data_IF_152470129194
#
_entry.id   IF_152470129194
#
_cell.length_a   1.000
_cell.length_b   1.000
_cell.length_c   1.000
_cell.angle_alpha   90.00
_cell.angle_beta   90.00
_cell.angle_gamma   90.00
#
_symmetry.space_group_name_H-M   'P 1'
#
loop_
_entity.id
_entity.type
_entity.pdbx_description
1 polymer ?
#
# COMPACT_ATOMS: atom_id res chain seq x y z
N UNK A 1 -33.53 -8.54 -12.33
CA UNK A 1 -32.23 -7.44 -12.71
C UNK A 1 -31.04 -8.37 -11.96
N UNK A 2 -30.00 -8.71 -13.46
CA UNK A 2 -28.43 -8.99 -13.46
C UNK A 2 -28.00 -7.88 -12.18
N UNK A 3 -26.84 -8.94 -11.49
CA UNK A 3 -26.60 -7.95 -10.47
C UNK A 3 -25.16 -7.60 -11.12
N UNK A 4 -24.65 -7.70 -12.30
CA UNK A 4 -23.74 -6.85 -13.13
C UNK A 4 -24.14 -5.62 -13.81
N UNK A 5 -25.96 -5.55 -13.65
CA UNK A 5 -26.19 -3.78 -13.97
C UNK A 5 -26.10 -3.18 -12.94
N UNK A 6 -26.12 -3.62 -11.74
CA UNK A 6 -25.24 -2.24 -10.33
C UNK A 6 -24.36 -2.16 -10.54
N UNK A 7 -23.33 -2.81 -11.24
CA UNK A 7 -21.89 -3.16 -11.48
C UNK A 7 -21.29 -1.54 -12.66
N UNK A 8 -22.45 -1.64 -14.00
CA UNK A 8 -22.14 -1.52 -15.14
C UNK A 8 -23.01 -0.09 -15.33
N UNK A 9 -24.21 -0.27 -14.72
CA UNK A 9 -25.11 0.92 -15.39
C UNK A 9 -24.61 2.70 -15.01
N UNK A 10 -24.65 3.74 -16.32
CA UNK A 10 -24.50 4.78 -16.36
C UNK A 10 -26.00 5.33 -15.20
N UNK A 11 -26.80 5.07 -15.12
CA UNK A 11 -28.19 5.14 -14.01
C UNK A 11 -28.21 5.00 -12.67
N UNK A 12 -27.42 6.51 -12.32
CA UNK A 12 -27.10 6.51 -10.27
C UNK A 12 -28.26 5.74 -9.44
N UNK A 13 -29.69 5.77 -10.02
CA UNK A 13 -30.61 4.47 -9.29
C UNK A 13 -30.62 3.65 -9.19
N UNK A 14 -29.81 3.09 -10.84
CA UNK A 14 -29.81 1.52 -10.51
C UNK A 14 -28.70 1.37 -10.11
N UNK A 15 -27.22 2.16 -10.04
CA UNK A 15 -25.82 1.69 -9.77
C UNK A 15 -25.68 2.07 -8.31
N UNK A 16 -26.51 3.04 -7.74
CA UNK A 16 -26.39 3.28 -6.25
C UNK A 16 -27.64 2.25 -5.34
N UNK A 17 -27.95 1.00 -5.93
CA UNK A 17 -28.69 0.36 -5.35
C UNK A 17 -28.14 -0.93 -4.55
N UNK A 18 -28.34 -1.34 -2.86
CA UNK A 18 -27.39 -1.83 -2.31
C UNK A 18 -27.46 -2.86 -2.97
N UNK A 19 -26.42 -3.92 -2.87
CA UNK A 19 -26.12 -5.18 -2.87
C UNK A 19 -27.56 -6.09 -1.83
N UNK A 20 -27.60 -5.71 -0.94
CA UNK A 20 -28.16 -6.49 -0.05
C UNK A 20 -29.83 -6.65 -0.81
N UNK A 21 -30.16 -5.14 -0.90
CA UNK A 21 -31.68 -5.70 -1.46
C UNK A 21 -31.80 -5.57 -2.71
N UNK A 22 -30.86 -6.16 -3.73
CA UNK A 22 -30.77 -6.69 -5.01
C UNK A 22 -30.87 -8.57 -4.42
N UNK A 23 -29.77 -8.76 -3.70
CA UNK A 23 -29.90 -10.39 -2.94
C UNK A 23 -31.38 -10.90 -2.29
N UNK A 24 -31.99 -9.60 -1.93
CA UNK A 24 -33.10 -9.95 -0.80
C UNK A 24 -34.09 -11.24 -2.04
N UNK A 25 -34.56 -11.79 -1.23
CA UNK A 25 -35.57 -12.98 -1.62
C UNK A 25 -35.18 -13.89 -3.29
N UNK A 26 -33.88 -14.11 -3.37
CA UNK A 26 -33.01 -14.50 -4.40
C UNK A 26 -33.53 -15.70 -4.03
N UNK A 27 -32.90 -17.09 -4.49
CA UNK A 27 -33.17 -18.60 -4.22
C UNK A 27 -31.53 -18.49 -4.76
N UNK A 28 -31.45 -19.82 -3.86
CA UNK A 28 -29.68 -20.45 -3.75
C UNK A 28 -29.23 -20.99 -5.26
N UNK A 29 -29.92 -21.13 -6.27
CA UNK A 29 -30.05 -21.18 -7.72
C UNK A 29 -29.67 -20.11 -8.48
N UNK A 30 -30.56 -18.72 -7.95
CA UNK A 30 -30.47 -17.66 -8.51
C UNK A 30 -29.43 -16.90 -8.10
N UNK A 31 -29.14 -17.49 -6.60
CA UNK A 31 -27.33 -16.22 -6.32
C UNK A 31 -26.63 -17.04 -6.87
N UNK A 32 -26.03 -18.54 -7.34
CA UNK A 32 -25.46 -18.73 -7.73
C UNK A 32 -24.74 -18.95 -9.08
N UNK A 33 -26.04 -18.69 -9.62
CA UNK A 33 -26.08 -18.33 -11.30
C UNK A 33 -25.49 -16.71 -11.28
N UNK A 34 -25.93 -15.71 -10.88
CA UNK A 34 -25.35 -14.42 -10.60
C UNK A 34 -23.79 -14.44 -9.67
N UNK A 35 -23.63 -15.16 -8.83
CA UNK A 35 -22.32 -15.21 -8.72
C UNK A 35 -21.31 -15.72 -9.87
N UNK A 36 -21.68 -16.61 -10.71
CA UNK A 36 -21.50 -17.41 -11.65
C UNK A 36 -21.23 -16.11 -12.85
N UNK A 37 -22.01 -15.59 -13.01
CA UNK A 37 -22.06 -14.11 -14.24
C UNK A 37 -21.27 -12.93 -13.66
N UNK A 38 -21.02 -13.13 -12.63
CA UNK A 38 -20.08 -11.82 -11.82
C UNK A 38 -18.35 -12.59 -11.61
N UNK A 39 -18.49 -13.38 -11.67
CA UNK A 39 -17.23 -14.17 -12.15
C UNK A 39 -16.67 -14.31 -13.24
N UNK A 40 -17.61 -14.41 -14.39
CA UNK A 40 -17.26 -14.78 -15.19
C UNK A 40 -16.54 -12.89 -16.15
N UNK A 41 -17.52 -12.41 -15.42
CA UNK A 41 -17.41 -10.78 -15.63
C UNK A 41 -15.95 -10.25 -15.44
N UNK A 42 -15.78 -10.28 -14.35
CA UNK A 42 -14.70 -9.72 -13.57
C UNK A 42 -13.44 -10.24 -14.18
N UNK A 43 -13.52 -11.78 -14.84
CA UNK A 43 -12.24 -12.06 -15.35
C UNK A 43 -12.00 -11.57 -16.95
N UNK A 44 -13.25 -10.74 -17.95
CA UNK A 44 -12.95 -10.02 -19.11
C UNK A 44 -12.95 -8.60 -18.85
N UNK A 45 -13.46 -8.60 -17.85
CA UNK A 45 -13.93 -7.18 -18.04
C UNK A 45 -12.36 -6.09 -17.64
N UNK A 46 -12.21 -5.18 -18.63
CA UNK A 46 -10.67 -4.33 -18.84
C UNK A 46 -10.70 -3.06 -17.78
N UNK A 47 -12.33 -2.88 -17.16
CA UNK A 47 -12.76 -1.41 -15.80
C UNK A 47 -11.93 -1.83 -15.16
N UNK A 48 -11.26 -1.23 -14.35
CA UNK A 48 -10.51 -1.61 -12.52
C UNK A 48 -11.87 -1.81 -11.51
N UNK A 49 -12.75 -0.57 -11.86
CA UNK A 49 -13.39 -0.69 -10.92
C UNK A 49 -14.27 -1.76 -10.92
N UNK A 50 -15.31 -1.89 -11.83
CA UNK A 50 -15.82 -2.80 -12.13
C UNK A 50 -15.54 -4.00 -12.07
N UNK A 51 -14.26 -4.28 -12.04
CA UNK A 51 -13.32 -5.16 -11.47
C UNK A 51 -13.25 -6.12 -10.09
N UNK A 52 -12.84 -4.83 -9.29
CA UNK A 52 -13.00 -5.00 -7.70
C UNK A 52 -14.33 -4.82 -7.23
N UNK A 53 -14.82 -4.15 -7.87
CA UNK A 53 -16.76 -3.88 -7.45
C UNK A 53 -17.35 -5.75 -7.56
N UNK A 54 -17.01 -6.15 -8.27
CA UNK A 54 -17.31 -7.58 -8.96
C UNK A 54 -16.87 -8.76 -8.05
N UNK A 55 -15.67 -8.29 -7.24
CA UNK A 55 -15.27 -9.34 -6.28
C UNK A 55 -15.54 -8.74 -4.71
N UNK A 56 -15.70 -7.43 -4.91
CA UNK A 56 -16.35 -7.57 -3.37
C UNK A 56 -17.71 -7.96 -3.13
N UNK A 57 -18.70 -7.89 -4.40
CA UNK A 57 -20.30 -8.48 -4.53
C UNK A 57 -20.24 -9.98 -4.31
N UNK A 58 -18.76 -10.81 -5.06
CA UNK A 58 -18.97 -12.18 -5.01
C UNK A 58 -18.48 -12.39 -3.51
N UNK A 59 -17.60 -11.88 -3.12
CA UNK A 59 -17.14 -12.04 -1.63
C UNK A 59 -18.27 -11.64 -0.54
N UNK A 60 -19.71 -10.40 -0.44
CA UNK A 60 -20.17 -10.49 -0.07
C UNK A 60 -21.58 -11.15 -0.08
N UNK A 61 -21.84 -12.07 -1.48
CA UNK A 61 -22.74 -13.01 -1.40
C UNK A 61 -22.14 -13.97 -0.93
N UNK A 62 -21.08 -14.79 -1.42
CA UNK A 62 -20.45 -15.77 -0.32
C UNK A 62 -20.41 -15.99 1.22
N UNK A 63 -19.97 -14.68 1.42
CA UNK A 63 -20.22 -14.56 3.49
C UNK A 63 -21.30 -14.38 3.76
N UNK A 64 -22.48 -13.44 3.39
CA UNK A 64 -23.47 -12.99 3.73
C UNK A 64 -24.82 -13.56 3.49
N UNK A 65 -25.35 -13.82 1.87
CA UNK A 65 -26.26 -13.91 0.93
C UNK A 65 -26.03 -15.56 1.35
N UNK A 66 -25.12 -16.12 0.83
CA UNK A 66 -25.28 -17.72 0.39
C UNK A 66 -25.69 -18.74 1.44
N UNK A 67 -24.74 -18.36 2.98
CA UNK A 67 -25.00 -19.02 4.28
C UNK A 67 -26.67 -18.68 4.51
N UNK A 68 -27.11 -17.86 4.24
CA UNK A 68 -28.94 -17.74 4.61
C UNK A 68 -29.92 -18.75 3.65
N UNK A 69 -29.19 -19.31 2.79
CA UNK A 69 -29.90 -20.35 1.81
C UNK A 69 -29.37 -21.90 1.99
N UNK A 70 -28.42 -21.89 2.71
CA UNK A 70 -27.73 -23.35 2.67
C UNK A 70 -27.42 -24.17 4.06
N UNK A 71 -29.30 -23.85 4.83
CA UNK A 71 -29.73 -24.65 5.83
C UNK A 71 -29.59 -26.32 5.49
N UNK A 72 -29.15 -27.00 6.48
CA UNK A 72 -28.62 -28.27 6.29
C UNK A 72 -27.15 -28.62 5.22
N UNK A 73 -26.69 -27.43 5.11
CA UNK A 73 -25.43 -28.01 4.46
C UNK A 73 -24.41 -26.73 5.03
N UNK A 74 -24.31 -27.16 6.53
CA UNK A 74 -23.34 -25.99 7.22
C UNK A 74 -21.61 -26.48 7.09
N UNK A 75 -22.12 -27.65 6.72
CA UNK A 75 -20.38 -28.52 7.01
C UNK A 75 -20.30 -28.88 5.31
N UNK A 76 -18.84 -28.53 5.19
CA UNK A 76 -17.99 -29.11 3.61
C UNK A 76 -16.69 -29.17 4.03
N UNK A 77 -15.95 -30.27 2.79
CA UNK A 77 -14.45 -30.05 2.89
C UNK A 77 -13.71 -28.90 1.95
N UNK A 78 -13.09 -28.21 2.38
CA UNK A 78 -12.19 -27.27 1.92
C UNK A 78 -11.02 -27.85 1.51
N UNK A 79 -10.83 -28.00 -0.13
CA UNK A 79 -9.78 -28.77 -0.94
C UNK A 79 -8.50 -28.08 -0.43
N UNK A 80 -7.32 -28.76 0.15
CA UNK A 80 -6.06 -29.03 0.96
C UNK A 80 -5.84 -28.07 -0.43
N UNK A 81 -5.48 -28.49 -1.34
CA UNK A 81 -4.80 -27.78 -2.88
C UNK A 81 -4.88 -26.74 -2.69
N UNK A 82 -6.58 -26.17 -2.64
CA UNK A 82 -7.22 -24.91 -2.61
C UNK A 82 -6.53 -24.02 -1.41
N UNK A 83 -6.15 -24.49 -0.54
CA UNK A 83 -5.93 -23.73 0.74
C UNK A 83 -4.46 -23.34 0.41
N UNK A 84 -3.52 -24.74 0.04
CA UNK A 84 -1.95 -24.40 -0.47
C UNK A 84 -2.03 -23.04 -1.21
N UNK A 85 -3.00 -22.65 -2.71
CA UNK A 85 -2.83 -21.82 -3.24
C UNK A 85 -2.98 -20.54 -2.42
N UNK A 86 -4.04 -20.31 -1.57
CA UNK A 86 -4.50 -19.40 -0.53
C UNK A 86 -3.09 -19.13 0.24
N UNK A 87 -2.26 -19.98 0.37
CA UNK A 87 -1.03 -19.47 1.31
C UNK A 87 -0.29 -19.07 0.76
N UNK A 88 0.22 -19.33 -0.63
CA UNK A 88 1.20 -18.83 -1.58
C UNK A 88 0.64 -17.69 -2.22
N UNK A 89 -0.56 -17.04 -1.65
CA UNK A 89 -0.96 -15.94 -2.75
C UNK A 89 -1.39 -15.74 -3.73
N UNK A 90 -1.79 -17.42 -4.36
CA UNK A 90 -2.47 -17.89 -5.97
C UNK A 90 -3.92 -17.65 -5.84
N UNK A 91 -4.33 -16.54 -5.60
CA UNK A 91 -5.55 -17.08 -5.39
C UNK A 91 -6.65 -16.86 -6.34
N UNK A 92 -6.59 -16.51 -7.82
CA UNK A 92 -6.93 -16.80 -8.94
C UNK A 92 -6.89 -18.73 -8.78
N UNK A 93 -6.19 -19.29 -8.92
CA UNK A 93 -5.62 -20.68 -8.90
C UNK A 93 -6.47 -21.36 -7.46
N UNK A 94 -6.72 -20.80 -6.20
CA UNK A 94 -7.47 -20.81 -5.03
C UNK A 94 -9.13 -21.21 -5.62
N UNK A 95 -9.50 -19.67 -6.13
CA UNK A 95 -10.72 -19.73 -6.80
C UNK A 95 -11.27 -20.92 -7.71
N UNK A 96 -10.25 -21.14 -8.69
CA UNK A 96 -10.68 -22.12 -9.62
C UNK A 96 -10.67 -23.72 -8.95
N UNK A 97 -10.10 -24.10 -7.77
CA UNK A 97 -9.83 -25.52 -7.78
C UNK A 97 -11.53 -25.76 -6.33
N UNK A 98 -11.56 -23.89 -5.51
CA UNK A 98 -12.97 -24.36 -5.03
C UNK A 98 -14.29 -24.53 -5.67
N UNK A 99 -14.14 -23.43 -6.39
CA UNK A 99 -15.24 -23.26 -7.43
C UNK A 99 -15.70 -24.68 -8.26
N UNK A 100 -14.48 -25.15 -8.63
CA UNK A 100 -14.63 -26.59 -9.07
C UNK A 100 -15.63 -27.40 -8.29
N UNK A 101 -14.77 -27.60 -6.91
CA UNK A 101 -15.29 -28.38 -5.97
C UNK A 101 -17.07 -28.07 -5.70
N UNK A 102 -17.28 -26.78 -5.57
CA UNK A 102 -18.72 -26.60 -5.38
C UNK A 102 -19.30 -26.63 -6.48
N UNK A 103 -18.93 -26.85 -7.97
CA UNK A 103 -20.13 -27.71 -8.88
C UNK A 103 -20.15 -28.84 -8.86
N UNK A 104 -19.06 -29.52 -8.42
CA UNK A 104 -18.96 -31.33 -7.83
C UNK A 104 -19.91 -31.48 -7.08
N UNK A 105 -19.62 -30.64 -5.67
CA UNK A 105 -20.22 -31.49 -4.45
C UNK A 105 -21.44 -30.79 -4.01
N UNK A 106 -21.10 -29.73 -4.99
CA UNK A 106 -22.71 -28.80 -3.99
C UNK A 106 -22.12 -27.83 -3.18
N UNK A 107 -22.75 -26.61 -3.00
CA UNK A 107 -22.52 -25.32 -1.87
C UNK A 107 -22.65 -25.87 -0.68
N UNK A 108 -21.33 -25.30 -0.12
CA UNK A 108 -21.51 -25.90 1.52
C UNK A 108 -21.53 -23.97 2.43
N UNK A 109 -21.66 -24.44 3.19
CA UNK A 109 -20.93 -22.89 4.19
C UNK A 109 -19.79 -22.82 4.23
N UNK A 110 -19.17 -24.13 4.50
CA UNK A 110 -17.52 -24.04 4.91
C UNK A 110 -16.93 -23.74 3.37
N UNK A 111 -17.26 -24.02 2.69
CA UNK A 111 -16.67 -23.95 0.92
C UNK A 111 -16.65 -22.55 0.16
N UNK A 112 -17.86 -21.81 0.48
CA UNK A 112 -18.44 -20.35 0.22
C UNK A 112 -17.65 -19.64 1.38
N UNK A 113 -17.31 -20.03 2.64
CA UNK A 113 -16.29 -18.96 3.44
C UNK A 113 -15.12 -19.19 2.75
N UNK A 114 -14.67 -19.97 2.27
CA UNK A 114 -13.33 -20.03 1.68
C UNK A 114 -13.18 -19.43 0.04
N UNK A 115 -14.48 -19.68 -0.51
CA UNK A 115 -14.40 -19.21 -2.10
C UNK A 115 -14.55 -17.32 -1.43
N UNK A 116 -15.13 -16.83 -0.63
CA UNK A 116 -15.41 -15.50 0.00
C UNK A 116 -14.07 -14.90 0.77
N UNK A 117 -13.48 -15.73 0.96
CA UNK A 117 -12.52 -15.27 1.29
C UNK A 117 -11.06 -14.45 0.38
N UNK A 118 -10.98 -16.12 -0.48
CA UNK A 118 -10.44 -16.15 -1.50
C UNK A 118 -10.60 -14.70 -2.45
N UNK A 119 -12.10 -14.51 -3.05
CA UNK A 119 -12.65 -12.96 -3.47
C UNK A 119 -12.37 -11.91 -2.62
N UNK A 120 -12.50 -11.95 -1.77
CA UNK A 120 -11.51 -10.82 -0.94
C UNK A 120 -10.27 -10.38 -0.93
N UNK A 121 -8.99 -11.73 -0.39
CA UNK A 121 -7.75 -11.59 -1.31
C UNK A 121 -7.46 -10.77 -2.34
N UNK A 122 -8.08 -11.62 -3.40
CA UNK A 122 -8.53 -10.75 -5.04
C UNK A 122 -8.55 -9.57 -4.97
N UNK A 123 -9.23 -9.25 -4.31
CA UNK A 123 -9.81 -7.55 -4.55
C UNK A 123 -8.70 -6.97 -3.99
N UNK A 124 -7.88 -7.02 -2.68
CA UNK A 124 -7.27 -6.29 -2.36
C UNK A 124 -5.82 -6.55 -3.30
N UNK A 125 -5.33 -7.85 -3.75
CA UNK A 125 -4.65 -7.63 -4.50
C UNK A 125 -4.31 -6.84 -5.63
N UNK A 126 -5.72 -6.94 -6.30
CA UNK A 126 -6.29 -6.33 -7.42
C UNK A 126 -5.79 -4.90 -7.25
N UNK A 127 -6.22 -4.27 -6.58
CA UNK A 127 -6.21 -3.00 -6.04
C UNK A 127 -4.51 -2.75 -5.80
N UNK A 128 -3.54 -3.39 -5.07
CA UNK A 128 -2.38 -3.09 -4.98
C UNK A 128 -1.21 -2.82 -6.15
N UNK A 129 -1.64 -3.85 -7.49
CA UNK A 129 -1.17 -4.48 -8.40
C UNK A 129 -1.84 -3.18 -9.43
N UNK A 130 -2.94 -2.42 -9.18
CA UNK A 130 -2.79 -1.08 -10.04
C UNK A 130 -2.23 -0.31 -9.17
N UNK A 131 -1.85 0.34 -7.95
CA UNK A 131 -1.00 0.54 -7.33
C UNK A 131 0.60 0.68 -7.59
N UNK A 132 1.07 -0.89 -7.79
CA UNK A 132 2.02 -0.94 -8.50
C UNK A 132 2.25 -0.12 -10.11
N UNK A 133 1.49 -0.75 -10.41
CA UNK A 133 1.33 0.07 -12.23
C UNK A 133 1.12 1.48 -12.54
N UNK A 134 0.48 2.30 -11.26
CA UNK A 134 0.15 3.41 -11.55
C UNK A 134 1.72 4.07 -11.13
N UNK A 135 2.06 3.63 -9.78
CA UNK A 135 3.31 3.78 -9.02
C UNK A 135 4.90 3.88 -10.52
N UNK A 136 4.93 2.73 -11.00
CA UNK A 136 5.43 2.61 -12.04
C UNK A 136 5.24 3.33 -13.12
N UNK A 137 4.17 3.70 -13.74
CA UNK A 137 4.05 4.41 -15.00
C UNK A 137 5.05 6.38 -14.36
N UNK A 138 4.48 6.81 -13.25
CA UNK A 138 5.44 7.91 -12.87
C UNK A 138 6.89 8.34 -13.25
N UNK A 139 7.26 8.64 -14.15
CA UNK A 139 8.42 9.02 -14.68
C UNK A 139 9.22 9.23 -13.09
N UNK A 140 10.77 8.75 -13.57
CA UNK A 140 11.60 8.66 -12.13
C UNK A 140 11.55 6.98 -11.29
N UNK A 141 10.27 6.54 -11.44
CA UNK A 141 10.26 4.90 -10.81
C UNK A 141 10.77 3.86 -11.59
N UNK A 142 10.34 4.31 -12.79
CA UNK A 142 10.23 2.46 -13.62
C UNK A 142 11.93 1.68 -13.52
N UNK A 143 12.94 2.25 -13.03
CA UNK A 143 14.02 1.69 -12.77
C UNK A 143 13.70 0.46 -11.44
N UNK A 144 13.17 1.00 -10.49
CA UNK A 144 12.66 0.01 -9.30
C UNK A 144 12.14 -0.99 -9.77
N UNK A 145 11.12 -1.41 -10.47
CA UNK A 145 10.33 -2.38 -11.38
C UNK A 145 11.02 -3.00 -11.64
N UNK A 146 12.27 -2.89 -12.47
CA UNK A 146 13.25 -3.81 -13.71
C UNK A 146 14.73 -3.90 -13.08
N UNK A 147 14.98 -3.22 -11.37
CA UNK A 147 16.54 -3.57 -10.72
C UNK A 147 16.21 -5.19 -10.43
N UNK A 148 16.13 -6.46 -10.81
CA UNK A 148 15.92 -7.47 -9.89
C UNK A 148 17.57 -8.16 -9.34
N UNK A 149 18.54 -7.46 -9.77
CA UNK A 149 19.64 -8.17 -8.90
C UNK A 149 20.54 -6.90 -8.19
N UNK A 150 21.30 -7.04 -7.12
CA UNK A 150 21.80 -5.90 -6.22
C UNK A 150 23.03 -5.54 -7.39
N UNK A 151 23.58 -6.32 -8.33
CA UNK A 151 24.90 -5.58 -9.11
C UNK A 151 24.02 -4.69 -10.24
N UNK A 152 22.40 -4.29 -10.60
CA UNK A 152 21.97 -3.79 -11.27
C UNK A 152 21.47 -2.43 -10.91
N UNK A 153 21.63 -2.14 -9.27
CA UNK A 153 21.55 -0.70 -8.30
C UNK A 153 22.09 0.40 -8.81
N UNK A 154 21.25 1.35 -9.40
CA UNK A 154 21.72 2.59 -10.06
C UNK A 154 22.30 3.99 -8.99
N UNK A 155 21.69 3.30 -7.77
CA UNK A 155 21.85 4.59 -6.88
C UNK A 155 23.35 4.78 -6.07
N UNK A 156 23.55 5.60 -5.81
CA UNK A 156 24.80 5.50 -5.10
C UNK A 156 24.67 6.79 -4.17
N UNK A 157 25.04 6.53 -2.82
CA UNK A 157 24.95 7.53 -1.16
C UNK A 157 25.88 8.58 -1.45
N UNK A 158 25.44 10.29 -1.03
CA UNK A 158 26.07 11.21 -1.38
C UNK A 158 27.54 11.16 -0.35
N UNK A 159 28.85 11.70 -1.57
CA UNK A 159 29.64 11.85 -0.36
C UNK A 159 30.04 12.55 0.59
N UNK A 160 28.99 13.53 0.85
CA UNK A 160 28.77 13.92 1.85
C UNK A 160 28.34 13.26 3.31
N UNK A 161 27.70 12.04 3.61
CA UNK A 161 27.56 11.18 4.07
C UNK A 161 28.89 10.19 4.26
N UNK A 162 29.81 10.10 3.92
CA UNK A 162 30.64 9.33 3.75
C UNK A 162 31.95 9.54 4.20
N UNK A 163 31.83 11.06 4.70
CA UNK A 163 33.01 11.96 5.38
C UNK A 163 32.87 11.41 6.74
N UNK A 164 33.68 11.03 7.34
CA UNK A 164 34.03 10.39 9.08
C UNK A 164 34.36 11.75 9.44
N UNK A 165 33.74 12.39 10.22
CA UNK A 165 33.90 13.42 10.97
C UNK A 165 34.92 12.88 12.31
N UNK A 166 36.38 13.76 11.82
CA UNK A 166 37.24 13.66 13.02
C UNK A 166 37.12 14.30 14.58
N UNK A 167 35.97 14.86 14.92
CA UNK A 167 35.80 14.62 15.74
C UNK A 167 34.78 14.04 17.03
N UNK A 168 34.42 13.13 16.22
CA UNK A 168 33.44 12.27 16.67
C UNK A 168 33.70 10.69 16.23
N UNK A 169 35.08 10.93 15.51
CA UNK A 169 35.35 9.22 14.61
C UNK A 169 33.70 8.62 14.16
N UNK A 170 32.85 9.74 13.78
CA UNK A 170 31.60 8.76 13.12
C UNK A 170 30.85 9.74 11.64
N UNK A 171 29.83 8.49 10.79
CA UNK A 171 29.43 9.28 10.03
C UNK A 171 28.18 10.16 10.32
N UNK A 172 28.27 11.09 9.33
CA UNK A 172 27.20 12.50 9.50
C UNK A 172 25.85 11.88 9.50
N UNK A 173 25.04 12.00 10.28
CA UNK A 173 23.70 12.20 10.25
C UNK A 173 22.50 12.87 9.27
N UNK A 174 21.84 12.38 8.68
CA UNK A 174 21.32 13.19 8.00
C UNK A 174 19.65 13.16 8.76
N UNK A 175 19.05 14.26 8.71
CA UNK A 175 17.95 13.80 9.70
C UNK A 175 16.66 15.02 9.30
N UNK A 176 15.59 14.42 9.00
CA UNK A 176 13.80 14.71 8.51
C UNK A 176 12.96 15.07 9.40
N UNK A 177 12.91 16.00 9.73
CA UNK A 177 11.58 16.18 10.77
C UNK A 177 10.38 16.74 9.95
N UNK A 178 9.03 16.30 10.12
CA UNK A 178 7.88 16.43 9.40
C UNK A 178 6.68 16.39 10.39
N UNK A 179 5.77 17.34 9.66
CA UNK A 179 4.57 17.70 10.56
C UNK A 179 3.73 16.29 10.35
N UNK A 180 2.39 16.34 10.90
CA UNK A 180 1.62 15.35 10.91
C UNK A 180 0.29 15.82 10.03
N UNK A 181 -0.56 14.80 9.78
CA UNK A 181 -1.90 15.72 8.91
C UNK A 181 -3.01 15.86 9.51
N UNK A 182 -3.74 16.94 9.60
CA UNK A 182 -4.90 17.03 10.24
C UNK A 182 -6.29 17.09 8.87
N UNK A 183 -6.56 16.58 9.29
CA UNK A 183 -8.19 16.48 8.29
C UNK A 183 -8.92 17.50 8.99
N UNK A 184 -9.47 18.65 8.06
CA UNK A 184 -10.82 19.35 8.31
C UNK A 184 -12.22 18.65 7.62
N UNK A 185 -11.74 18.03 6.41
CA UNK A 185 -12.98 17.36 6.12
C UNK A 185 -12.50 16.06 5.08
N UNK A 186 -12.99 14.64 5.39
CA UNK A 186 -12.71 14.08 4.08
C UNK A 186 -13.68 13.10 3.51
N UNK A 187 -14.38 14.87 3.60
CA UNK A 187 -16.22 14.44 2.88
C UNK A 187 -16.47 13.04 2.76
N UNK A 188 -16.45 12.29 4.04
CA UNK A 188 -17.22 10.99 3.52
C UNK A 188 -15.98 9.81 3.19
N UNK A 189 -14.86 9.61 3.38
CA UNK A 189 -13.79 8.61 3.35
C UNK A 189 -13.51 8.82 1.84
N UNK A 190 -13.90 10.06 0.81
CA UNK A 190 -14.31 10.31 -0.42
C UNK A 190 -12.32 9.71 -0.86
N UNK A 191 -11.70 9.93 -0.26
CA UNK A 191 -10.15 9.87 -0.40
C UNK A 191 -9.49 8.08 -0.02
N UNK A 192 -10.70 7.32 -0.08
CA UNK A 192 -10.47 5.70 -0.40
C UNK A 192 -10.34 5.69 -2.09
N UNK A 193 -9.25 5.14 -2.70
CA UNK A 193 -9.07 4.89 -4.21
C UNK A 193 -10.05 4.28 -4.55
N UNK A 194 -11.02 3.12 -4.23
CA UNK A 194 -11.87 2.54 -5.14
C UNK A 194 -13.09 3.61 -4.96
N UNK A 195 -13.18 4.70 -4.15
CA UNK A 195 -14.48 5.58 -3.84
C UNK A 195 -14.38 6.44 -5.16
N UNK A 196 -12.77 7.54 -5.85
CA UNK A 196 -12.29 8.41 -6.16
C UNK A 196 -12.34 7.63 -7.95
N UNK A 197 -12.11 6.23 -8.21
CA UNK A 197 -12.23 5.82 -9.19
C UNK A 197 -13.84 5.66 -9.81
N UNK A 198 -14.51 5.81 -9.62
CA UNK A 198 -16.18 5.86 -9.69
C UNK A 198 -16.92 7.25 -9.43
N UNK A 199 -16.59 8.00 -8.90
CA UNK A 199 -17.15 9.69 -8.60
C UNK A 199 -15.69 10.34 -8.29
N UNK A 200 -14.86 10.78 -9.50
CA UNK A 200 -13.45 11.36 -8.65
C UNK A 200 -13.95 12.89 -8.28
N UNK A 201 -15.34 13.42 -9.04
CA UNK A 201 -15.94 14.77 -8.98
C UNK A 201 -16.48 14.83 -7.34
N UNK A 202 -16.89 13.96 -6.82
CA UNK A 202 -16.99 14.04 -5.19
C UNK A 202 -15.72 13.44 -4.00
N UNK A 203 -15.01 13.09 -4.83
CA UNK A 203 -13.06 12.89 -4.11
C UNK A 203 -12.40 14.18 -4.01
N UNK A 204 -13.25 14.72 -2.51
CA UNK A 204 -12.41 16.04 -1.95
C UNK A 204 -12.30 15.78 -0.68
N UNK A 205 -10.97 16.84 -0.29
CA UNK A 205 -10.46 16.57 0.91
C UNK A 205 -9.74 18.11 1.30
N UNK A 206 -10.25 18.45 2.50
CA UNK A 206 -9.19 19.39 2.99
C UNK A 206 -8.69 19.27 4.33
N UNK A 207 -7.41 19.20 4.55
CA UNK A 207 -6.58 18.69 5.10
C UNK A 207 -5.31 20.02 5.89
N UNK A 208 -4.79 19.57 6.81
CA UNK A 208 -3.45 20.95 6.89
C UNK A 208 -2.21 19.82 7.58
N UNK A 209 -1.30 20.45 7.62
CA UNK A 209 0.39 19.59 7.94
C UNK A 209 0.36 21.02 8.97
N UNK A 210 0.35 20.02 10.23
CA UNK A 210 0.20 20.77 11.18
C UNK A 210 1.35 20.06 12.11
N UNK A 211 2.27 20.84 13.23
CA UNK A 211 3.26 20.57 14.13
C UNK A 211 2.28 20.99 15.49
N UNK A 212 3.15 19.84 16.19
CA UNK A 212 2.40 19.43 17.86
C UNK A 212 3.02 20.13 19.17
N UNK A 213 2.33 20.45 19.73
CA UNK A 213 3.19 20.70 21.46
C UNK A 213 2.49 19.82 22.08
N UNK A 214 2.58 19.95 23.26
CA UNK A 214 2.44 19.41 24.23
C UNK A 214 2.54 20.45 25.77
N UNK A 215 1.01 20.98 26.09
CA UNK A 215 0.85 22.30 27.03
C UNK A 215 1.60 21.47 28.41
N UNK A 216 2.41 22.89 28.84
CA UNK A 216 2.98 23.01 29.62
C UNK A 216 4.43 21.86 29.23
N UNK A 217 5.29 21.25 28.56
CA UNK A 217 5.86 20.49 28.09
C UNK A 217 6.89 21.11 27.30
N UNK A 218 6.00 21.60 26.31
CA UNK A 218 6.63 22.59 24.89
C UNK A 218 6.57 24.06 24.85
N UNK A 219 7.67 24.73 24.41
CA UNK A 219 7.54 26.39 24.36
C UNK A 219 7.19 26.29 23.20
N UNK A 220 7.03 25.75 21.72
CA UNK A 220 6.22 25.71 20.83
C UNK A 220 6.10 24.84 20.00
N UNK A 221 5.20 24.68 19.39
CA UNK A 221 4.93 23.57 18.50
C UNK A 221 6.04 22.85 17.63
N UNK A 222 6.38 21.89 17.41
CA UNK A 222 7.29 21.38 16.69
C UNK A 222 7.04 20.19 15.74
N UNK A 223 7.52 20.05 14.59
CA UNK A 223 7.40 18.38 13.86
C UNK A 223 7.55 17.03 15.15
N UNK A 224 6.12 16.32 14.97
CA UNK A 224 6.36 15.15 15.57
C UNK A 224 6.77 14.09 15.35
N UNK A 225 7.24 14.22 13.85
CA UNK A 225 7.73 12.76 13.32
C UNK A 225 9.44 13.34 13.30
N UNK A 226 10.32 12.36 13.58
CA UNK A 226 12.00 12.59 13.00
C UNK A 226 11.97 11.18 12.72
N UNK A 227 13.14 11.53 11.71
CA UNK A 227 13.41 10.14 11.40
C UNK A 227 15.02 10.60 10.75
N UNK A 228 15.84 9.27 11.24
CA UNK A 228 17.73 9.89 10.69
C UNK A 228 17.92 8.66 9.79
N UNK A 229 19.13 8.69 9.28
CA UNK A 229 19.97 7.92 8.48
C UNK A 229 21.07 7.87 8.66
N UNK A 230 22.12 7.27 8.90
CA UNK A 230 23.20 7.30 8.97
C UNK A 230 24.09 5.84 8.03
N UNK A 231 25.50 6.20 7.71
CA UNK A 231 26.09 5.12 7.18
C UNK A 231 26.93 4.71 8.09
N UNK A 232 27.02 3.12 8.54
CA UNK A 232 27.68 2.34 9.51
C UNK A 232 28.55 1.57 8.79
N UNK A 233 30.16 1.07 9.46
CA UNK A 233 30.42 0.25 9.75
C UNK A 233 30.84 -1.52 9.61
N UNK A 234 29.19 -1.59 9.42
CA UNK A 234 28.57 -3.28 9.23
C UNK A 234 27.66 -3.48 7.96
N UNK A 235 28.20 -4.58 7.21
CA UNK A 235 27.14 -4.32 5.82
C UNK A 235 25.76 -5.30 6.31
N UNK A 236 25.14 -4.46 6.59
CA UNK A 236 23.98 -4.70 7.31
C UNK A 236 22.92 -3.23 7.38
N UNK A 237 21.31 -3.58 6.94
CA UNK A 237 20.75 -3.11 6.59
C UNK A 237 19.60 -2.85 8.12
N UNK A 238 20.24 -1.93 9.03
CA UNK A 238 19.65 -1.80 10.43
C UNK A 238 18.56 -0.88 10.36
N UNK A 239 17.23 -1.47 11.33
CA UNK A 239 15.95 -0.59 11.25
C UNK A 239 16.02 -0.70 12.74
N UNK A 240 15.10 1.13 13.19
CA UNK A 240 15.47 1.20 14.39
C UNK A 240 14.16 2.20 14.55
N UNK A 241 12.63 1.94 15.56
CA UNK A 241 12.17 2.85 15.68
C UNK A 241 12.05 2.84 17.04
N UNK A 242 12.54 3.96 17.57
CA UNK A 242 12.72 4.72 19.42
C UNK A 242 11.26 4.06 19.95
N UNK A 243 10.41 4.71 19.78
CA UNK A 243 9.01 4.80 20.08
C UNK A 243 8.34 3.16 20.20
N UNK A 244 8.62 2.13 19.38
CA UNK A 244 8.14 1.30 19.57
C UNK A 244 9.25 0.03 20.04
N UNK A 245 10.68 0.67 20.69
CA UNK A 245 11.87 0.06 21.47
C UNK A 245 11.92 -1.11 20.61
N UNK A 246 11.61 -1.19 18.84
CA UNK A 246 12.21 -2.36 18.14
C UNK A 246 13.47 -1.95 17.30
N UNK A 247 14.33 -2.95 17.36
CA UNK A 247 15.61 -2.60 16.72
C UNK A 247 15.77 -4.49 15.49
N UNK A 248 16.17 -4.18 13.98
CA UNK A 248 16.46 -5.40 13.39
C UNK A 248 17.79 -5.02 12.58
N UNK A 249 18.35 -6.24 12.54
CA UNK A 249 19.52 -5.94 11.30
C UNK A 249 19.22 -6.95 10.11
N UNK A 250 19.08 -6.36 9.61
CA UNK A 250 18.87 -7.44 8.48
C UNK A 250 20.15 -8.08 7.39
N UNK A 251 20.08 -9.10 7.03
CA UNK A 251 21.65 -8.97 5.90
C UNK A 251 20.70 -9.74 4.48
N UNK A 252 19.60 -10.49 4.46
CA UNK A 252 19.20 -10.99 3.35
C UNK A 252 18.33 -9.98 2.68
N UNK A 253 18.06 -9.70 1.49
CA UNK A 253 17.09 -9.12 0.85
C UNK A 253 15.72 -9.13 1.24
N UNK A 254 14.97 -11.04 1.07
CA UNK A 254 13.88 -10.99 1.31
C UNK A 254 13.44 -11.21 2.28
N UNK A 255 14.42 -11.02 3.28
CA UNK A 255 13.61 -9.97 4.86
C UNK A 255 13.04 -8.90 4.90
N UNK A 256 13.44 -8.36 4.31
CA UNK A 256 13.12 -6.66 3.97
C UNK A 256 11.82 -6.80 3.16
N UNK A 257 11.49 -8.00 2.40
CA UNK A 257 9.94 -7.93 2.08
C UNK A 257 8.81 -9.01 3.27
N UNK A 258 9.43 -9.23 3.98
CA UNK A 258 9.01 -9.86 5.48
C UNK A 258 8.49 -9.17 6.21
N UNK A 259 6.96 -8.72 5.63
CA UNK A 259 6.55 -7.49 6.65
C UNK A 259 6.12 -8.32 8.06
N UNK A 260 5.79 -9.39 7.80
CA UNK A 260 5.16 -10.04 9.08
C UNK A 260 6.10 -10.61 10.41
N UNK A 261 6.96 -10.72 9.36
CA UNK A 261 8.68 -11.03 10.86
C UNK A 261 8.94 -9.90 12.38
N UNK A 262 8.16 -8.77 12.19
CA UNK A 262 8.67 -7.83 12.95
C UNK A 262 7.71 -6.55 12.91
N UNK A 263 7.85 -5.84 13.77
CA UNK A 263 6.89 -4.62 13.76
C UNK A 263 7.25 -3.60 13.25
N UNK A 264 8.72 -3.24 12.26
CA UNK A 264 9.06 -2.44 11.37
C UNK A 264 8.74 -2.16 9.78
N UNK A 265 7.68 -3.55 9.62
CA UNK A 265 6.89 -3.24 8.54
C UNK A 265 6.74 -1.56 7.85
N UNK A 266 6.96 -0.53 8.46
CA UNK A 266 6.74 0.61 7.97
C UNK A 266 7.75 1.18 7.21
N UNK A 267 8.67 0.81 7.87
CA UNK A 267 10.17 1.38 7.85
C UNK A 267 10.56 0.75 6.34
N UNK A 268 10.16 -0.58 6.64
CA UNK A 268 10.72 -1.79 5.07
C UNK A 268 9.71 -1.35 4.06
N UNK A 269 8.64 -0.68 4.13
CA UNK A 269 8.01 -0.09 3.25
C UNK A 269 8.65 1.21 2.63
N UNK A 270 8.81 1.81 3.26
CA UNK A 270 10.28 3.01 2.95
C UNK A 270 11.46 2.70 2.49
N UNK A 271 12.03 1.86 3.01
CA UNK A 271 13.20 1.29 2.57
C UNK A 271 13.16 0.79 0.84
N UNK A 272 12.23 0.06 0.60
CA UNK A 272 11.50 -0.45 -0.21
C UNK A 272 10.90 0.55 -1.38
N UNK A 273 10.28 1.42 -0.89
CA UNK A 273 9.37 2.32 -1.68
C UNK A 273 10.57 4.09 -2.28
N UNK A 274 11.31 4.13 -0.81
CA UNK A 274 12.74 5.22 -1.81
C UNK A 274 13.71 3.97 -2.75
N UNK A 275 13.60 2.90 -3.18
CA UNK A 275 14.17 2.06 -4.11
C UNK A 275 15.89 1.66 -3.43
N UNK A 276 15.78 1.79 -2.19
CA UNK A 276 17.11 1.21 -1.52
C UNK A 276 17.01 -0.14 -1.16
N UNK A 277 16.26 -0.90 -1.94
CA UNK A 277 15.70 -2.89 -1.71
C UNK A 277 14.45 -2.63 -2.74
N UNK A 278 14.77 -1.96 -3.88
CA UNK A 278 13.47 -1.88 -4.76
C UNK A 278 12.78 -3.17 -4.73
N UNK A 279 11.49 -2.92 -5.19
CA UNK A 279 10.44 -4.04 -5.83
C UNK A 279 10.90 -5.24 -6.20
N UNK A 280 11.55 -4.66 -7.51
CA UNK A 280 12.15 -5.69 -8.46
C UNK A 280 13.13 -6.82 -7.65
N UNK A 281 13.74 -6.76 -6.57
CA UNK A 281 14.46 -7.38 -6.33
C UNK A 281 13.80 -8.16 -4.76
N UNK A 282 12.41 -8.47 -4.99
CA UNK A 282 11.41 -9.60 -4.39
C UNK A 282 11.81 -10.96 -4.49
N UNK A 283 12.37 -11.51 -4.19
CA UNK A 283 12.43 -12.64 -4.16
C UNK A 283 13.77 -13.19 -5.10
N UNK A 284 14.99 -12.33 -5.39
CA UNK A 284 16.26 -12.64 -5.78
C UNK A 284 17.04 -13.31 -4.65
N UNK A 285 17.46 -13.91 -3.08
CA UNK A 285 17.63 -14.43 -2.66
C UNK A 285 19.28 -13.47 -2.63
N UNK A 286 19.38 -12.74 -2.48
CA UNK A 286 20.86 -11.87 -2.97
C UNK A 286 20.64 -11.10 -1.16
N UNK A 287 21.98 -10.62 -1.05
CA UNK A 287 22.43 -10.38 0.57
C UNK A 287 22.36 -8.56 0.62
N UNK A 288 21.88 -7.68 1.63
CA UNK A 288 22.36 -6.78 1.84
C UNK A 288 23.51 -6.17 1.46
N UNK A 289 24.41 -6.59 1.94
CA UNK A 289 25.82 -6.49 1.74
C UNK A 289 26.42 -6.20 -0.04
N UNK A 290 26.37 -7.16 -0.39
CA UNK A 290 26.37 -6.95 -2.35
C UNK A 290 25.31 -5.42 -2.93
N UNK A 291 24.49 -5.24 -2.63
CA UNK A 291 23.39 -4.23 -2.58
C UNK A 291 24.98 -2.79 -1.72
N UNK A 292 24.86 -2.72 -0.93
CA UNK A 292 26.01 -1.54 -0.39
C UNK A 292 27.03 -1.74 -0.79
N UNK A 293 27.86 -2.72 -0.78
CA UNK A 293 28.85 -2.49 -1.23
C UNK A 293 29.24 -2.00 -2.83
N UNK A 294 28.00 -1.55 -3.47
CA UNK A 294 27.77 -0.81 -5.06
C UNK A 294 27.28 0.29 -4.35
N UNK A 295 26.54 0.65 -3.76
CA UNK A 295 25.86 1.89 -3.16
C UNK A 295 26.41 2.66 -2.56
N UNK A 296 27.01 2.07 -1.62
CA UNK A 296 27.71 2.92 -0.47
C UNK A 296 29.41 2.77 -0.08
N UNK A 297 29.77 1.23 -0.56
CA UNK A 297 31.32 0.73 -0.53
C UNK A 297 31.43 -0.80 0.59
N UNK A 298 32.38 -1.32 0.12
CA UNK A 298 32.72 -2.55 0.66
C UNK A 298 32.65 -2.45 2.24
N UNK A 299 32.07 -3.16 3.24
CA UNK A 299 31.54 -3.25 4.27
C UNK A 299 30.67 -2.54 5.28
N UNK A 300 30.26 -1.55 4.42
CA UNK A 300 29.80 -0.41 5.12
C UNK A 300 27.83 -0.95 4.70
N UNK A 301 27.10 -0.02 5.65
CA UNK A 301 25.40 -0.61 5.22
C UNK A 301 25.16 0.73 6.04
N UNK A 302 23.86 0.54 6.38
CA UNK A 302 23.30 1.67 6.31
C UNK A 302 22.04 1.64 8.17
N UNK A 303 22.30 2.33 8.86
CA UNK A 303 21.32 2.04 9.76
C UNK A 303 20.07 3.43 9.38
N UNK A 304 19.03 2.91 10.11
CA UNK A 304 17.53 4.00 9.78
C UNK A 304 16.75 3.92 10.82
N UNK A 305 16.87 5.32 11.65
CA UNK A 305 15.91 5.61 12.76
C UNK A 305 15.08 6.20 12.38
N UNK A 306 13.49 5.99 13.24
CA UNK A 306 12.84 6.38 13.14
C UNK A 306 12.23 6.58 14.85
N UNK A 307 11.56 8.12 14.57
CA UNK A 307 10.96 8.38 16.36
C UNK A 307 9.30 9.39 15.78
N UNK A 308 8.09 8.89 16.72
CA UNK A 308 7.01 9.53 16.74
C UNK A 308 6.91 9.96 18.14
N UNK A 309 6.90 11.08 18.50
CA UNK A 309 6.89 11.96 19.30
C UNK A 309 5.78 11.92 20.31
N UNK A 310 4.83 11.15 21.18
CA UNK A 310 3.42 11.91 21.98
C UNK A 310 2.73 11.53 20.97
N UNK A 311 2.22 10.68 20.35
CA UNK A 311 0.65 10.67 19.21
C UNK A 311 0.47 8.94 19.96
N UNK A 312 -0.61 9.01 20.06
CA UNK A 312 -1.11 7.71 20.38
C UNK A 312 -1.86 6.66 19.14
N UNK A 313 -1.62 5.95 19.00
CA UNK A 313 -2.33 4.83 18.09
C UNK A 313 -3.65 5.93 17.77
N UNK A 314 -4.48 5.47 16.36
CA UNK A 314 -5.60 6.01 16.08
C UNK A 314 -5.71 7.75 16.46
N UNK A 315 -5.02 8.18 16.41
CA UNK A 315 -5.37 9.52 16.85
C UNK A 315 -5.77 10.75 15.48
N UNK A 316 -5.81 10.35 14.37
CA UNK A 316 -6.38 10.12 12.91
C UNK A 316 -5.62 11.66 12.55
N UNK A 317 -4.37 11.37 12.87
CA UNK A 317 -3.40 12.50 12.29
C UNK A 317 -2.50 11.75 11.35
N UNK A 318 -2.50 11.41 10.58
CA UNK A 318 -2.07 10.37 9.73
C UNK A 318 -0.74 10.07 10.06
N UNK A 319 -0.22 9.81 10.85
CA UNK A 319 1.34 9.36 11.53
C UNK A 319 1.58 9.01 10.82
N UNK A 320 1.24 7.44 10.28
CA UNK A 320 1.90 6.00 9.22
C UNK A 320 2.93 6.97 7.93
N UNK A 321 1.71 7.21 7.51
CA UNK A 321 1.44 7.44 6.04
C UNK A 321 2.70 9.19 6.24
N UNK A 322 2.77 9.84 6.89
CA UNK A 322 3.62 11.13 6.99
C UNK A 322 5.02 11.14 7.30
N UNK A 323 4.88 9.84 8.46
CA UNK A 323 6.42 8.58 8.55
C UNK A 323 7.08 8.24 7.80
N UNK A 324 6.33 7.49 6.44
CA UNK A 324 6.66 6.66 5.17
C UNK A 324 7.62 7.99 4.38
N UNK A 325 6.75 9.01 4.33
CA UNK A 325 7.14 9.89 3.25
C UNK A 325 8.39 10.77 3.81
N UNK A 326 8.24 10.96 5.33
CA UNK A 326 9.52 11.63 5.58
C UNK A 326 11.00 10.34 5.42
N UNK A 327 10.49 8.94 5.69
CA UNK A 327 11.57 8.33 5.80
C UNK A 327 11.98 8.19 3.83
N UNK A 328 11.20 7.83 3.53
CA UNK A 328 11.16 7.73 1.98
C UNK A 328 12.41 8.91 1.13
N UNK A 329 11.62 10.59 1.70
CA UNK A 329 12.13 11.77 1.43
C UNK A 329 13.87 11.22 1.86
N UNK A 330 14.28 11.48 3.31
CA UNK A 330 15.35 10.93 3.62
C UNK A 330 16.54 9.80 2.91
N UNK A 331 15.90 9.21 2.58
CA UNK A 331 16.45 7.82 1.64
C UNK A 331 16.75 8.32 0.41
N UNK A 332 15.68 9.52 -0.25
CA UNK A 332 16.02 10.16 -1.16
C UNK A 332 17.05 11.12 -1.41
N UNK A 333 16.89 11.93 -0.63
CA UNK A 333 17.96 12.66 -0.16
C UNK A 333 19.38 12.33 -0.12
N UNK A 334 19.53 11.11 0.71
CA UNK A 334 21.04 10.18 0.97
C UNK A 334 21.71 9.57 -0.42
N UNK A 335 20.27 9.63 -1.42
CA UNK A 335 21.02 8.90 -3.19
C UNK A 335 20.91 9.83 -3.84
N UNK A 336 20.55 10.75 -3.86
CA UNK A 336 20.42 11.92 -4.95
C UNK A 336 19.29 11.74 -5.91
N UNK A 337 18.43 11.33 -5.37
CA UNK A 337 16.85 10.96 -6.27
C UNK A 337 16.26 12.17 -6.16
N UNK A 338 16.16 13.40 -5.11
CA UNK A 338 15.38 14.86 -5.18
C UNK A 338 16.47 15.64 -4.88
N UNK A 339 16.40 17.13 -5.21
CA UNK A 339 16.81 17.90 -6.06
C UNK A 339 18.01 18.76 -5.08
N UNK A 340 17.10 19.00 -3.53
CA UNK A 340 17.67 19.36 -2.25
C UNK A 340 18.26 18.38 -1.53
N UNK A 341 19.39 18.70 -1.03
CA UNK A 341 20.03 17.70 -0.24
C UNK A 341 19.10 18.40 0.93
N UNK A 342 18.93 19.12 1.62
CA UNK A 342 18.46 19.81 2.74
C UNK A 342 17.51 20.71 2.70
N UNK A 343 16.31 20.78 3.84
CA UNK A 343 15.32 21.97 3.48
C UNK A 343 13.79 21.72 2.82
N UNK A 344 13.29 22.46 2.14
CA UNK A 344 11.73 21.97 1.73
C UNK A 344 12.18 21.20 0.38
N UNK A 345 10.91 20.50 0.03
CA UNK A 345 11.44 19.63 -1.60
C UNK A 345 10.84 20.23 -2.10
N UNK A 346 11.15 20.56 -3.73
CA UNK A 346 10.51 20.91 -4.73
C UNK A 346 9.39 20.30 -5.19
N UNK A 347 8.13 20.96 -6.38
CA UNK A 347 7.16 20.40 -6.28
C UNK A 347 6.92 18.99 -7.01
N UNK A 348 8.48 18.84 -7.71
CA UNK A 348 8.22 17.65 -8.69
C UNK A 348 8.94 16.73 -7.89
N UNK A 349 9.65 16.81 -6.11
CA UNK A 349 10.19 15.90 -5.71
C UNK A 349 9.05 15.23 -4.52
N UNK A 350 8.17 16.13 -3.89
CA UNK A 350 7.29 15.90 -3.44
C UNK A 350 6.05 14.88 -4.07
N UNK A 351 5.96 15.00 -5.47
CA UNK A 351 4.72 14.57 -6.45
C UNK A 351 5.57 12.97 -6.36
N UNK A 352 6.51 12.76 -6.37
CA UNK A 352 7.22 11.61 -6.09
C UNK A 352 7.47 10.46 -5.12
N UNK A 353 7.70 11.60 -4.10
CA UNK A 353 7.75 11.14 -2.70
C UNK A 353 6.29 10.57 -2.42
N UNK A 354 5.61 11.59 -2.56
CA UNK A 354 4.14 11.34 -1.99
C UNK A 354 3.74 9.93 -3.21
N UNK A 355 3.67 9.54 -4.31
CA UNK A 355 3.04 8.59 -5.09
C UNK A 355 3.90 7.32 -4.67
N UNK A 356 5.60 7.49 -3.86
CA UNK A 356 6.32 6.25 -3.67
C UNK A 356 5.73 6.18 -2.10
N UNK A 357 5.29 7.45 -1.32
CA UNK A 357 4.57 6.72 -0.19
C UNK A 357 2.64 5.99 0.05
N UNK A 358 2.35 5.84 -1.35
CA UNK A 358 1.29 5.77 -1.74
C UNK A 358 1.66 4.29 -1.58
N UNK A 359 2.71 3.74 -2.73
CA UNK A 359 3.49 2.70 -2.97
C UNK A 359 3.95 2.08 -1.70
N UNK A 360 4.58 2.64 -0.66
CA UNK A 360 5.25 1.59 0.44
C UNK A 360 3.83 1.33 1.53
N UNK A 361 3.05 2.32 1.60
CA UNK A 361 2.03 2.20 2.57
C UNK A 361 0.98 0.87 2.06
N UNK A 362 0.47 0.63 0.49
CA UNK A 362 0.13 -0.50 -0.06
C UNK A 362 1.03 -2.30 -0.08
N UNK A 363 2.09 -1.60 -0.39
CA UNK A 363 3.01 -2.82 -0.35
C UNK A 363 3.28 -3.35 1.65
N UNK A 364 3.59 -2.46 2.48
CA UNK A 364 3.08 -2.72 3.89
C UNK A 364 1.73 -3.40 4.52
N UNK A 365 0.65 -3.23 3.34
CA UNK A 365 -0.54 -3.88 3.65
C UNK A 365 -1.67 -3.01 4.67
N UNK A 366 -1.29 -2.02 4.74
CA UNK A 366 -2.42 -0.78 5.39
C UNK A 366 -3.41 -0.41 4.17
N UNK A 367 -2.96 -0.50 2.83
CA UNK A 367 -4.29 -0.15 1.90
C UNK A 367 -4.99 0.88 2.21
N UNK A 368 -4.38 2.04 2.75
CA UNK A 368 -5.29 3.82 2.97
C UNK A 368 -5.38 4.20 1.96
N UNK A 369 -5.85 5.66 2.14
CA UNK A 369 -6.70 6.50 0.97
C UNK A 369 -5.38 7.37 0.69
N UNK A 370 -5.30 8.58 -0.35
CA UNK A 370 -4.43 8.78 -1.04
C UNK A 370 -3.95 10.42 0.03
N UNK A 371 -5.17 10.58 0.61
CA UNK A 371 -5.10 12.30 1.07
C UNK A 371 -3.52 11.90 2.04
N UNK A 372 -3.37 11.10 2.68
CA UNK A 372 -2.33 11.20 3.77
C UNK A 372 -1.41 11.60 3.38
N UNK A 373 -0.76 11.16 2.02
CA UNK A 373 0.39 11.45 1.62
C UNK A 373 0.31 12.89 1.04
N UNK A 374 -0.74 13.34 0.78
CA UNK A 374 -0.85 14.85 1.06
C UNK A 374 0.09 15.63 2.00
N UNK A 375 0.39 14.91 3.10
CA UNK A 375 1.54 15.46 4.48
C UNK A 375 2.57 15.95 3.98
N UNK A 376 2.56 15.67 2.67
CA UNK A 376 4.50 16.20 2.16
C UNK A 376 4.49 17.55 1.95
N UNK A 377 3.03 18.16 1.65
CA UNK A 377 2.69 19.51 1.16
C UNK A 377 2.46 20.24 2.94
N UNK A 378 3.23 21.07 2.83
CA UNK A 378 2.88 22.03 3.81
C UNK A 378 1.82 23.44 3.87
N UNK A 379 1.36 23.34 5.14
CA UNK A 379 0.31 24.10 4.98
C UNK A 379 -0.70 23.71 5.00
N UNK A 380 -2.67 24.26 4.54
CA UNK A 380 -3.61 24.17 4.26
C UNK A 380 -3.50 23.81 2.44
N UNK A 381 -4.17 22.28 2.62
CA UNK A 381 -4.34 21.55 1.01
C UNK A 381 -5.64 21.59 0.68
N UNK A 382 -6.39 21.77 -0.67
CA UNK A 382 -7.29 21.29 -0.94
C UNK A 382 -7.22 20.37 -1.83
N UNK A 383 -7.10 19.32 -1.59
CA UNK A 383 -6.98 18.02 -2.99
C UNK A 383 -7.92 17.10 -3.06
N UNK A 384 -8.25 17.19 -5.01
CA UNK A 384 -8.99 16.57 -5.14
C UNK A 384 -8.90 15.16 -6.28
N UNK A 385 -9.94 14.72 -6.68
CA UNK A 385 -9.93 13.71 -7.49
C UNK A 385 -10.11 14.89 -9.14
N UNK A 386 -10.11 13.85 -10.10
CA UNK A 386 -10.12 14.54 -11.62
C UNK A 386 -10.44 13.38 -12.49
N UNK A 387 -11.31 13.25 -13.37
CA UNK A 387 -11.50 12.63 -14.34
C UNK A 387 -10.05 12.37 -15.09
N UNK A 388 -10.00 10.67 -15.62
CA UNK A 388 -8.49 10.39 -16.31
C UNK A 388 -8.97 11.27 -17.91
N UNK A 389 -8.06 11.71 -18.05
CA UNK A 389 -7.57 12.12 -19.39
C UNK A 389 -6.71 11.22 -20.03
N UNK A 390 -6.57 11.64 -21.41
CA UNK A 390 -5.76 10.87 -22.22
C UNK A 390 -4.44 10.04 -21.99
N UNK A 391 -3.63 11.35 -21.27
CA UNK A 391 -2.04 11.38 -21.15
C UNK A 391 -2.01 10.15 -19.72
N UNK A 392 -3.33 10.07 -19.20
CA UNK A 392 -3.32 9.27 -17.85
C UNK A 392 -3.41 7.75 -17.87
N UNK A 393 -2.84 7.26 -17.09
CA UNK A 393 -2.82 5.65 -16.98
C UNK A 393 -3.61 4.78 -16.86
N UNK A 394 -4.72 5.71 -16.53
CA UNK A 394 -6.18 5.27 -16.10
C UNK A 394 -7.46 5.41 -17.34
N UNK A 395 -6.96 6.20 -18.29
CA UNK A 395 -7.81 6.62 -18.92
C UNK A 395 -8.31 5.60 -19.82
N UNK A 396 -10.01 5.53 -19.93
CA UNK A 396 -10.74 4.27 -20.10
C UNK A 396 -10.42 3.22 -19.35
N UNK A 397 -9.68 3.24 -18.43
CA UNK A 397 -10.04 2.27 -17.32
C UNK A 397 -10.38 2.03 -15.93
N UNK A 398 -10.87 3.61 -15.64
CA UNK A 398 -11.31 3.82 -14.18
C UNK A 398 -12.10 5.44 -15.07
N UNK A 399 -12.77 6.30 -13.91
CA UNK A 399 -13.83 7.53 -14.66
C UNK A 399 -12.76 8.07 -14.38
#
# INVERSE_FOLDING_TARGET
>A
MPLIDIITSADITTRNRSLDAACRGLSLGKLLHECQQLDDYRRSCDNLYHRVRSLFFLYAIHRFHLPTQLTGRESGRISYAGYEHMLNRRYPEALDVFLSRQATDGPSVSLSSAIGEAYHRLAFQTLADQVRRSVRTVRGNQWMFRTGHPADVPLQIRPELLKLSDQTNSYPVLRERTAVRMDFSHSGWSDIFFLGMDYPEGAKVINASIDLAVRGRHTKPEPPIDCSLRVIDEPVLRLISIDLDAKVEIREINEVFDFARDYLGLIKGAVIAAGLIPPGMEGCGGKIADVFSRMIGPGLGLEITSRVNDIPKGSRLAVSTNLLGSLISMCMRATRQVSAFTGQLDESDRRIVAARAILGEWIGGSGGGWQDSGGVWPGIKLIEGCLAGPDDPEFGISR
#
